data_IF_454712704616
#
_entry.id   IF_454712704616
#
_cell.length_a   1.000
_cell.length_b   1.000
_cell.length_c   1.000
_cell.angle_alpha   90.00
_cell.angle_beta   90.00
_cell.angle_gamma   90.00
#
_symmetry.space_group_name_H-M   'P 1'
#
loop_
_entity.id
_entity.type
_entity.pdbx_description
1 polymer ?
#
# COMPACT_ATOMS: atom_id res chain seq x y z
N UNK A 1 4.53 6.44 10.00
CA UNK A 1 3.11 6.21 9.26
C UNK A 1 3.27 5.42 8.01
N UNK A 2 2.80 3.77 8.24
CA UNK A 2 2.97 2.96 7.09
C UNK A 2 2.16 3.16 6.09
N UNK A 3 2.88 2.81 4.46
CA UNK A 3 2.06 2.70 3.75
C UNK A 3 1.16 1.68 3.52
N UNK A 4 -0.11 1.86 3.25
CA UNK A 4 -0.86 0.65 3.22
C UNK A 4 -1.14 -0.16 1.51
N UNK A 5 -0.19 0.64 0.56
CA UNK A 5 0.35 -0.19 -0.56
C UNK A 5 1.01 -0.84 -0.36
N UNK A 6 2.26 -0.52 -0.15
CA UNK A 6 3.53 -0.49 -0.39
C UNK A 6 4.45 -1.45 0.99
N UNK A 7 3.99 -0.90 2.03
CA UNK A 7 4.34 -1.07 3.27
C UNK A 7 5.84 -0.05 4.21
N UNK A 8 5.97 0.58 2.80
CA UNK A 8 7.28 1.49 3.14
C UNK A 8 6.68 2.77 3.89
N UNK A 9 7.54 3.49 4.72
CA UNK A 9 7.77 4.96 5.69
C UNK A 9 6.78 5.49 4.86
N UNK A 10 6.09 6.16 5.21
CA UNK A 10 5.59 7.48 4.54
C UNK A 10 6.39 8.86 5.64
N UNK A 11 7.55 9.36 5.07
CA UNK A 11 8.35 10.75 5.46
C UNK A 11 7.07 11.76 6.22
N UNK A 12 7.07 12.07 7.20
CA UNK A 12 6.42 13.20 7.85
C UNK A 12 5.98 14.21 6.45
N UNK A 13 4.91 15.02 6.11
CA UNK A 13 4.42 16.12 5.56
C UNK A 13 4.39 15.79 4.15
N UNK A 14 4.46 14.16 4.11
CA UNK A 14 4.32 13.69 2.57
C UNK A 14 3.10 12.53 2.34
N UNK A 15 2.84 12.32 1.77
CA UNK A 15 1.95 11.31 0.88
C UNK A 15 0.24 11.95 0.89
N UNK A 16 -0.56 10.58 1.20
CA UNK A 16 -2.20 11.06 0.82
C UNK A 16 -2.83 10.01 2.05
N UNK A 17 -3.89 10.79 2.69
CA UNK A 17 -4.98 9.93 3.20
C UNK A 17 -6.07 9.64 2.34
N UNK A 18 -6.44 8.20 2.21
CA UNK A 18 -7.95 8.07 1.66
C UNK A 18 -8.76 7.18 3.02
N UNK A 19 -10.10 8.49 2.81
CA UNK A 19 -10.98 7.31 3.89
C UNK A 19 -11.75 7.08 2.80
N UNK A 20 -12.07 5.62 3.10
CA UNK A 20 -12.95 5.02 2.73
C UNK A 20 -14.54 5.15 3.06
N UNK A 21 -15.66 4.54 2.82
CA UNK A 21 -17.14 4.34 2.75
C UNK A 21 -17.23 3.84 4.02
N UNK A 22 -16.54 2.51 4.35
CA UNK A 22 -16.35 1.91 5.29
C UNK A 22 -15.84 2.66 6.63
N UNK A 23 -15.08 3.67 6.53
CA UNK A 23 -14.71 4.29 7.72
C UNK A 23 -12.70 3.76 7.44
N UNK A 24 -12.61 2.70 6.35
CA UNK A 24 -11.21 2.40 6.51
C UNK A 24 -10.34 3.78 5.97
N UNK A 25 -9.20 3.87 6.89
CA UNK A 25 -8.44 4.65 6.46
C UNK A 25 -7.16 3.84 5.67
N UNK A 26 -6.58 4.13 4.75
CA UNK A 26 -5.90 4.11 3.90
C UNK A 26 -4.46 5.28 3.49
N UNK A 27 -3.41 4.85 3.48
CA UNK A 27 -2.02 5.76 3.93
C UNK A 27 -1.38 5.39 2.56
N UNK A 28 -0.84 6.67 1.48
CA UNK A 28 -0.22 6.41 -0.06
C UNK A 28 0.76 7.34 0.76
N UNK A 29 2.03 6.33 0.30
CA UNK A 29 3.13 7.34 -0.42
C UNK A 29 3.20 8.42 -1.11
N UNK A 30 2.83 7.60 -2.36
CA UNK A 30 2.90 7.84 -3.56
C UNK A 30 1.66 7.89 -4.71
N UNK A 31 1.60 8.86 -5.58
CA UNK A 31 0.74 8.44 -6.36
C UNK A 31 0.71 7.31 -7.40
N UNK A 32 1.70 6.98 -7.22
CA UNK A 32 1.66 5.29 -8.12
C UNK A 32 1.23 4.10 -6.76
N UNK A 33 1.04 4.30 -5.60
CA UNK A 33 0.47 3.35 -5.15
C UNK A 33 -1.09 3.73 -4.48
N UNK A 34 -1.40 4.66 -5.09
CA UNK A 34 -3.13 5.35 -4.90
C UNK A 34 -3.49 4.62 -6.52
N UNK A 35 -3.00 4.53 -6.91
CA UNK A 35 -3.24 4.37 -8.76
C UNK A 35 -3.56 2.61 -8.90
N UNK A 36 -2.37 2.11 -8.55
CA UNK A 36 -2.83 0.77 -7.99
C UNK A 36 -3.18 0.41 -7.36
N UNK A 37 -3.89 0.48 -6.12
CA UNK A 37 -4.67 0.25 -5.20
C UNK A 37 -6.08 0.65 -5.82
N UNK A 38 -6.54 1.60 -6.27
CA UNK A 38 -7.78 2.32 -6.10
C UNK A 38 -8.18 1.98 -7.56
N UNK A 39 -7.19 2.54 -8.55
CA UNK A 39 -7.81 2.26 -10.45
C UNK A 39 -7.48 0.83 -10.99
N UNK A 40 -6.42 0.20 -10.26
CA UNK A 40 -5.89 -0.89 -11.13
C UNK A 40 -6.31 -1.87 -10.23
N UNK A 41 -7.05 -1.74 -8.77
CA UNK A 41 -7.34 -2.62 -7.82
C UNK A 41 -6.48 -3.70 -7.90
N UNK A 42 -5.32 -3.28 -7.86
CA UNK A 42 -3.88 -4.56 -7.56
C UNK A 42 -4.06 -4.74 -6.05
N UNK A 43 -3.56 -5.98 -6.05
CA UNK A 43 -3.18 -6.12 -4.05
C UNK A 43 -2.06 -6.51 -4.27
N UNK A 44 -1.82 -5.90 -2.55
CA UNK A 44 -0.52 -5.80 -2.43
C UNK A 44 0.77 -7.22 -2.61
N UNK A 45 0.12 -8.42 -2.13
CA UNK A 45 0.36 -9.41 -1.75
C UNK A 45 0.43 -10.40 -3.61
N UNK A 46 0.17 -9.43 -4.52
CA UNK A 46 0.21 -10.49 -5.96
C UNK A 46 1.29 -8.97 -6.57
N UNK A 47 1.80 -8.31 -5.80
CA UNK A 47 2.57 -7.32 -6.49
C UNK A 47 4.04 -7.46 -6.30
N UNK A 48 4.66 -8.09 -7.14
CA UNK A 48 6.25 -8.14 -6.50
C UNK A 48 7.15 -7.59 -5.60
N UNK A 49 6.97 -6.24 -5.79
CA UNK A 49 7.95 -4.80 -5.67
C UNK A 49 7.20 -4.84 -4.36
N UNK A 50 5.99 -5.03 -3.43
CA UNK A 50 5.58 -4.23 -2.34
C UNK A 50 6.03 -5.50 -1.25
N UNK A 51 5.71 -4.85 0.21
CA UNK A 51 6.76 -5.95 1.39
C UNK A 51 5.74 -7.05 1.50
N UNK A 52 4.65 -6.61 1.59
CA UNK A 52 3.22 -7.73 1.80
C UNK A 52 3.95 -9.39 0.90
N UNK A 53 4.18 -9.08 -0.65
CA UNK A 53 4.54 -9.85 -1.01
C UNK A 53 6.02 -10.29 -1.07
N UNK A 54 6.59 -9.77 -0.81
CA UNK A 54 8.50 -10.59 -0.04
C UNK A 54 7.63 -10.79 1.13
N UNK A 55 7.46 -10.53 1.95
CA UNK A 55 6.98 -11.16 3.57
C UNK A 55 6.07 -12.57 3.17
N UNK A 56 4.85 -12.51 2.45
CA UNK A 56 4.18 -13.76 2.01
C UNK A 56 5.05 -14.90 1.17
N UNK A 57 5.92 -14.29 0.43
CA UNK A 57 6.88 -15.47 -0.07
C UNK A 57 7.65 -16.29 1.18
N UNK A 58 8.02 -15.15 2.11
CA UNK A 58 9.02 -15.77 2.84
C UNK A 58 8.29 -16.73 4.08
N UNK A 59 7.09 -16.72 4.69
CA UNK A 59 6.37 -17.56 4.68
C UNK A 59 6.32 -19.09 4.48
N UNK A 60 6.11 -18.76 3.08
CA UNK A 60 5.45 -19.95 2.57
C UNK A 60 6.69 -21.09 3.05
N UNK A 61 8.20 -20.41 2.95
CA UNK A 61 9.65 -21.15 2.87
C UNK A 61 9.88 -21.47 4.04
#
# INVERSE_FOLDING_TARGET
MKCSFCGEQIRPGTGKMFVKIDGKILYFCSSKCDKNMLKLKRKPRKTKWTQEYILEKKKSR
#
